data_IF_874194381860
#
_entry.id   IF_874194381860
#
_cell.length_a   1.000
_cell.length_b   1.000
_cell.length_c   1.000
_cell.angle_alpha   90.00
_cell.angle_beta   90.00
_cell.angle_gamma   90.00
#
_symmetry.space_group_name_H-M   'P 1'
#
loop_
_entity.id
_entity.type
_entity.pdbx_description
1 polymer ?
#
# COMPACT_ATOMS: atom_id res chain seq x y z
N UNK A 1 6.53 -24.10 -9.57
CA UNK A 1 6.96 -23.23 -8.58
C UNK A 1 5.80 -22.95 -7.94
N UNK A 2 5.40 -22.68 -6.26
CA UNK A 2 4.54 -21.67 -6.54
C UNK A 2 5.05 -19.80 -6.34
N UNK A 3 4.19 -19.20 -7.33
CA UNK A 3 4.45 -17.60 -7.35
C UNK A 3 4.47 -17.27 -6.08
N UNK A 4 5.45 -16.81 -6.00
CA UNK A 4 5.56 -16.17 -4.27
C UNK A 4 4.34 -14.90 -4.01
N UNK A 5 3.61 -14.68 -3.74
CA UNK A 5 2.63 -13.58 -3.62
C UNK A 5 3.17 -12.35 -2.89
N UNK A 6 3.20 -11.39 -3.77
CA UNK A 6 2.98 -9.96 -3.46
C UNK A 6 2.43 -9.52 -2.17
N UNK A 7 3.22 -9.19 -1.49
CA UNK A 7 2.18 -8.13 -0.52
C UNK A 7 1.60 -7.20 -0.86
N UNK A 8 0.13 -6.75 -0.87
CA UNK A 8 -0.13 -5.33 -0.43
C UNK A 8 0.64 -3.99 -0.37
N UNK A 9 1.52 -3.89 0.62
CA UNK A 9 1.92 -2.87 0.90
C UNK A 9 3.05 -2.56 -0.26
N UNK A 10 3.76 -3.59 -1.09
CA UNK A 10 4.38 -3.47 -2.08
C UNK A 10 3.52 -2.56 -3.42
N UNK A 11 2.26 -2.76 -3.36
CA UNK A 11 1.25 -1.39 -4.14
C UNK A 11 2.02 0.09 -3.50
N UNK A 12 1.14 0.20 -2.79
CA UNK A 12 1.65 1.57 -1.53
C UNK A 12 3.04 1.46 -1.91
N UNK A 13 4.40 1.09 -1.91
CA UNK A 13 5.54 1.57 -2.40
C UNK A 13 5.91 1.71 -3.45
N UNK A 14 5.10 0.99 -4.48
CA UNK A 14 5.81 1.44 -6.08
C UNK A 14 4.79 2.50 -6.26
N UNK A 15 3.51 2.81 -5.95
CA UNK A 15 3.17 4.62 -6.17
C UNK A 15 3.64 5.21 -5.39
N UNK A 16 4.43 5.18 -4.55
CA UNK A 16 5.07 6.36 -3.72
C UNK A 16 6.41 6.54 -4.72
N UNK A 17 7.28 5.12 -5.09
CA UNK A 17 8.48 5.22 -5.88
C UNK A 17 8.84 3.81 -6.37
N UNK A 18 9.15 3.48 -8.03
CA UNK A 18 8.94 2.57 -8.34
C UNK A 18 10.47 1.61 -8.20
N UNK A 19 11.64 2.71 -7.72
CA UNK A 19 12.76 1.89 -6.79
C UNK A 19 12.30 1.30 -6.20
N UNK A 20 11.43 1.34 -4.81
CA UNK A 20 11.66 0.54 -4.44
C UNK A 20 10.97 -0.59 -4.23
N UNK A 21 10.22 -1.03 -4.64
CA UNK A 21 9.94 -2.77 -5.28
C UNK A 21 11.18 -3.53 -5.61
N UNK A 22 11.70 -2.77 -6.39
CA UNK A 22 13.15 -3.33 -6.67
C UNK A 22 14.34 -3.34 -5.72
N UNK A 23 14.51 -2.66 -4.71
CA UNK A 23 15.29 -2.49 -3.57
C UNK A 23 15.03 -3.38 -2.90
N UNK A 24 13.44 -3.43 -2.27
CA UNK A 24 13.05 -4.57 -1.06
C UNK A 24 13.04 -5.91 -1.76
N UNK A 25 12.41 -5.95 -2.97
CA UNK A 25 12.30 -7.94 -3.84
C UNK A 25 13.54 -8.17 -4.41
N UNK A 26 14.21 -7.31 -5.32
CA UNK A 26 15.60 -7.79 -5.97
C UNK A 26 16.61 -7.36 -4.74
N UNK A 27 16.67 -6.75 -4.58
CA UNK A 27 18.16 -6.00 -3.47
C UNK A 27 18.14 -6.58 -2.10
N UNK A 28 17.11 -7.56 -1.89
CA UNK A 28 16.57 -7.47 -0.46
C UNK A 28 16.60 -6.28 0.94
N UNK A 29 16.52 -5.16 0.37
CA UNK A 29 16.91 -4.27 1.35
C UNK A 29 15.79 -3.76 1.72
N UNK A 30 15.47 -3.67 3.21
CA UNK A 30 14.10 -3.07 3.67
C UNK A 30 14.65 -2.17 4.36
N UNK A 31 13.64 -1.16 5.03
CA UNK A 31 13.78 -0.12 5.75
C UNK A 31 13.65 -0.25 7.07
N UNK A 32 14.47 -0.47 7.87
CA UNK A 32 14.70 -0.64 9.41
C UNK A 32 13.46 -0.47 9.86
N UNK A 33 12.44 -0.83 10.90
CA UNK A 33 11.33 -0.87 11.62
C UNK A 33 12.09 0.62 12.24
N UNK A 34 11.36 1.96 12.20
CA UNK A 34 11.45 3.36 13.17
C UNK A 34 10.98 3.03 14.30
N UNK A 35 11.49 3.35 16.06
CA UNK A 35 10.68 3.60 17.16
C UNK A 35 9.23 3.81 16.94
N UNK A 36 8.89 4.65 15.95
CA UNK A 36 7.08 5.75 15.26
C UNK A 36 6.64 4.03 14.71
N UNK A 37 7.37 3.41 13.72
CA UNK A 37 6.78 2.30 13.11
C UNK A 37 6.47 1.18 14.17
N UNK A 38 7.25 0.97 15.24
CA UNK A 38 7.01 -0.22 16.28
C UNK A 38 5.86 0.24 17.33
N UNK A 39 6.10 1.62 17.67
CA UNK A 39 5.48 2.31 18.31
C UNK A 39 3.32 2.48 18.01
N UNK A 40 3.44 2.56 16.33
CA UNK A 40 2.25 2.40 15.70
C UNK A 40 1.77 0.89 15.58
N UNK A 41 2.81 0.20 14.87
CA UNK A 41 2.30 -1.34 15.57
C UNK A 41 2.03 -1.78 17.30
N UNK A 42 2.65 -1.41 18.28
CA UNK A 42 2.56 -1.93 19.35
C UNK A 42 1.12 -0.66 19.88
N UNK A 43 1.09 0.55 19.61
CA UNK A 43 -0.23 1.10 19.84
C UNK A 43 -1.49 1.24 18.91
N UNK A 44 -1.37 -0.13 18.40
CA UNK A 44 -2.64 -0.59 17.39
C UNK A 44 -3.71 -0.76 18.24
N UNK A 45 -4.19 0.47 18.38
CA UNK A 45 -5.70 0.72 19.12
C UNK A 45 -6.51 0.09 18.25
N UNK A 46 -6.52 -1.36 18.26
CA UNK A 46 -7.41 -2.52 17.22
C UNK A 46 -8.45 -1.22 16.91
N UNK A 47 -8.33 -1.10 15.36
CA UNK A 47 -9.42 -0.45 14.89
C UNK A 47 -10.98 -0.51 15.24
N UNK A 48 -11.45 0.65 15.58
CA UNK A 48 -12.75 0.27 16.75
C UNK A 48 -13.85 1.60 15.28
N UNK A 49 -14.89 1.24 16.17
CA UNK A 49 -16.15 2.32 15.58
C UNK A 49 -15.84 3.47 15.62
N UNK A 50 -15.39 4.00 16.90
CA UNK A 50 -14.98 5.18 16.55
C UNK A 50 -14.16 5.90 15.39
N UNK A 51 -13.21 4.84 14.53
CA UNK A 51 -12.79 5.39 13.65
C UNK A 51 -13.58 5.01 11.85
N UNK A 52 -14.72 5.14 12.42
CA UNK A 52 -15.55 4.99 10.85
C UNK A 52 -15.96 6.12 10.95
N UNK A 53 -16.04 6.89 9.62
CA UNK A 53 -17.41 8.08 9.48
C UNK A 53 -18.69 7.31 9.70
N UNK A 54 -19.79 8.60 9.90
CA UNK A 54 -21.04 8.27 10.44
C UNK A 54 -22.23 7.12 9.38
N UNK A 55 -21.86 7.73 8.28
CA UNK A 55 -22.36 7.12 7.16
C UNK A 55 -21.90 5.40 7.03
N UNK A 56 -20.83 4.93 7.74
CA UNK A 56 -20.67 3.64 7.91
C UNK A 56 -20.97 3.11 9.51
N UNK A 57 -22.41 2.29 8.68
CA UNK A 57 -22.89 1.91 10.28
C UNK A 57 -22.05 0.53 10.13
N UNK A 58 -21.81 0.22 11.19
CA UNK A 58 -21.00 -1.44 10.97
C UNK A 58 -22.04 -1.96 12.17
N UNK A 59 -22.16 -3.27 11.32
CA UNK A 59 -23.29 -4.00 12.07
C UNK A 59 -21.60 -5.60 12.71
N UNK A 60 -20.63 -5.33 12.23
CA UNK A 60 -19.63 -6.42 12.44
C UNK A 60 -18.21 -5.87 12.51
N UNK A 61 -17.23 -5.59 13.47
CA UNK A 61 -15.78 -5.13 12.67
C UNK A 61 -15.08 -5.93 12.89
N UNK A 62 -14.23 -7.06 12.13
CA UNK A 62 -13.01 -8.02 12.37
C UNK A 62 -12.32 -7.05 11.77
N UNK A 63 -10.85 -7.51 12.69
CA UNK A 63 -9.88 -6.60 12.86
C UNK A 63 -8.30 -7.73 12.08
N UNK A 64 -7.17 -7.24 11.34
CA UNK A 64 -6.00 -8.18 11.05
C UNK A 64 -6.33 -9.14 10.44
N UNK A 65 -7.64 -8.55 9.49
CA UNK A 65 -7.78 -9.88 8.73
C UNK A 65 -6.83 -10.33 7.71
N UNK A 66 -6.06 -11.15 7.28
CA UNK A 66 -5.37 -12.11 6.53
C UNK A 66 -6.35 -12.04 5.44
N UNK A 67 -5.67 -11.72 3.94
CA UNK A 67 -6.43 -11.86 2.83
C UNK A 67 -4.88 -12.63 2.05
N UNK A 68 -5.50 -13.03 0.80
CA UNK A 68 -4.39 -13.41 -0.22
C UNK A 68 -5.57 -13.91 -1.09
N UNK A 69 -4.60 -13.76 -2.30
CA UNK A 69 -5.65 -14.71 -3.71
C UNK A 69 -4.35 -14.91 -4.45
N UNK A 70 -4.14 -16.36 -5.17
CA UNK A 70 -3.07 -17.06 -5.86
C UNK A 70 -3.49 -15.97 -7.12
N UNK A 71 -4.80 -16.06 -7.26
CA UNK A 71 -5.47 -15.18 -8.54
C UNK A 71 -4.78 -14.07 -9.08
N UNK A 72 -5.02 -13.10 -7.99
CA UNK A 72 -4.10 -11.79 -8.03
C UNK A 72 -3.05 -11.73 -7.87
N UNK A 73 -2.28 -12.53 -6.94
CA UNK A 73 -0.76 -12.76 -6.93
C UNK A 73 -0.70 -12.00 -5.52
N UNK A 74 -1.70 -11.45 -4.94
CA UNK A 74 -1.13 -10.85 -3.55
C UNK A 74 -1.95 -11.63 -1.98
N UNK A 75 -1.08 -11.15 -0.89
CA UNK A 75 -1.41 -11.27 0.21
C UNK A 75 -1.23 -10.10 1.10
N UNK A 76 -1.58 -10.22 2.27
CA UNK A 76 -1.61 -9.16 3.19
C UNK A 76 -2.50 -9.08 4.48
N UNK A 77 -2.36 -8.60 5.29
CA UNK A 77 -3.28 -7.97 6.33
C UNK A 77 -3.93 -6.45 6.37
N UNK A 78 -5.39 -7.10 6.27
CA UNK A 78 -6.09 -5.51 6.35
C UNK A 78 -6.11 -5.27 7.71
N UNK A 79 -6.45 -4.07 8.42
CA UNK A 79 -6.62 -3.79 9.64
C UNK A 79 -7.61 -3.69 9.75
N UNK A 80 -8.81 -3.78 9.31
CA UNK A 80 -10.19 -3.85 9.80
C UNK A 80 -11.06 -4.52 8.64
N UNK A 81 -12.04 -5.30 8.30
CA UNK A 81 -13.16 -5.30 7.36
C UNK A 81 -14.38 -5.24 8.24
N UNK A 82 -15.28 -4.39 7.60
CA UNK A 82 -16.75 -3.93 8.27
C UNK A 82 -17.50 -4.69 7.70
N UNK A 83 -18.57 -4.97 7.78
CA UNK A 83 -19.81 -5.72 7.31
C UNK A 83 -21.04 -4.51 8.01
N UNK A 84 -21.42 -3.58 7.09
CA UNK A 84 -22.59 -3.11 7.67
C UNK A 84 -23.91 -3.55 7.81
N UNK A 85 -24.74 -2.77 8.35
CA UNK A 85 -26.34 -3.06 8.86
C UNK A 85 -26.83 -3.77 7.43
N UNK A 86 -26.45 -3.16 6.46
CA UNK A 86 -27.16 -3.42 4.92
C UNK A 86 -26.12 -4.97 4.16
N UNK A 87 -25.40 -5.42 4.94
CA UNK A 87 -24.40 -6.59 4.20
C UNK A 87 -23.76 -6.13 3.42
N UNK A 88 -22.86 -4.63 3.20
CA UNK A 88 -21.89 -4.24 2.47
C UNK A 88 -20.65 -4.54 3.33
N UNK A 89 -19.60 -5.13 2.44
CA UNK A 89 -18.37 -5.02 2.83
C UNK A 89 -17.00 -3.98 2.79
N UNK A 90 -16.49 -3.29 3.90
CA UNK A 90 -15.79 -2.02 3.75
C UNK A 90 -14.65 -2.12 4.12
N UNK A 91 -13.86 -2.39 3.29
CA UNK A 91 -12.05 -2.47 3.52
C UNK A 91 -11.45 -1.17 4.45
N UNK A 92 -10.87 -1.05 5.57
CA UNK A 92 -10.41 -0.33 6.41
C UNK A 92 -8.94 -0.66 6.58
N UNK A 93 -8.33 0.81 6.19
CA UNK A 93 -6.92 1.31 6.34
C UNK A 93 -6.47 2.51 7.71
N UNK A 94 -5.73 2.04 8.54
CA UNK A 94 -5.17 2.59 9.47
C UNK A 94 -3.78 3.68 8.68
N UNK A 95 -3.68 4.43 8.71
CA UNK A 95 -2.36 5.30 8.45
C UNK A 95 -1.69 6.62 9.68
N UNK A 96 -0.36 6.30 10.02
CA UNK A 96 0.14 7.00 11.10
C UNK A 96 0.40 7.83 10.20
N UNK A 97 -0.24 8.82 10.10
CA UNK A 97 -0.06 10.48 8.74
C UNK A 97 -0.97 10.88 9.15
N UNK A 98 -0.94 12.48 8.67
CA UNK A 98 -2.35 13.29 8.30
C UNK A 98 -2.06 13.94 7.08
N UNK A 99 -3.12 14.00 6.46
CA UNK A 99 -3.35 14.71 5.40
C UNK A 99 -4.00 16.02 4.85
N UNK A 100 -4.42 16.76 6.26
CA UNK A 100 -5.25 17.89 6.12
C UNK A 100 -6.39 18.30 5.38
N UNK A 101 -6.47 18.82 5.10
CA UNK A 101 -8.06 19.43 4.13
C UNK A 101 -7.58 18.33 2.76
N UNK A 102 -6.60 17.60 2.77
CA UNK A 102 -6.40 17.50 0.99
C UNK A 102 -7.35 15.93 1.07
N UNK A 103 -7.18 15.49 -0.12
CA UNK A 103 -7.66 14.16 -0.28
C UNK A 103 -6.65 13.27 -0.31
N UNK A 104 -7.11 11.77 -0.08
CA UNK A 104 -5.95 10.76 0.41
C UNK A 104 -5.62 10.07 -1.07
N UNK A 105 -3.63 10.45 -0.66
CA UNK A 105 -3.12 10.26 -1.52
C UNK A 105 -3.03 8.99 -2.82
N UNK A 106 -3.02 8.66 -3.80
CA UNK A 106 -2.79 7.87 -4.77
C UNK A 106 -2.58 6.83 -4.28
N UNK A 107 -1.33 6.23 -3.24
CA UNK A 107 -0.55 5.14 -3.09
C UNK A 107 -1.49 5.04 -1.85
N UNK A 108 -2.14 5.58 -1.04
CA UNK A 108 -3.42 5.01 0.10
C UNK A 108 -4.26 4.41 -0.60
N UNK A 109 -4.80 5.33 -1.80
CA UNK A 109 -5.91 4.73 -2.39
C UNK A 109 -5.66 3.32 -2.97
N UNK A 110 -4.78 2.83 -3.57
CA UNK A 110 -4.14 2.02 -4.27
C UNK A 110 -4.03 1.03 -3.91
N UNK A 111 -3.45 0.83 -2.47
CA UNK A 111 -3.59 0.10 -1.25
C UNK A 111 -4.53 -0.15 -1.03
N UNK A 112 -5.76 0.48 -0.53
CA UNK A 112 -7.07 -0.17 -0.33
C UNK A 112 -7.70 -0.65 -1.30
N UNK A 113 -7.50 -0.09 -2.59
CA UNK A 113 -8.05 -0.89 -3.59
C UNK A 113 -7.40 -2.24 -3.84
N UNK A 114 -6.58 -2.59 -3.41
CA UNK A 114 -5.66 -3.69 -3.67
C UNK A 114 -6.40 -5.02 -2.52
N UNK A 115 -6.72 -4.25 -1.33
CA UNK A 115 -7.18 -5.07 0.05
C UNK A 115 -9.08 -5.35 -0.85
N UNK A 116 -9.42 -4.20 -1.31
CA UNK A 116 -11.35 -4.70 -1.69
C UNK A 116 -11.02 -5.37 -2.70
N UNK A 117 -9.98 -5.71 -3.69
CA UNK A 117 -10.10 -6.62 -4.51
C UNK A 117 -9.65 -8.04 -4.27
N UNK A 118 -9.11 -8.19 -2.50
CA UNK A 118 -8.61 -9.57 -2.40
C UNK A 118 -9.74 -9.50 -1.51
N UNK A 119 -10.56 -8.51 -0.77
CA UNK A 119 -12.26 -9.01 -0.07
C UNK A 119 -12.86 -9.57 -1.17
N UNK A 120 -12.62 -9.05 -2.33
CA UNK A 120 -13.92 -9.65 -3.66
C UNK A 120 -13.70 -10.82 -3.68
N UNK A 121 -12.54 -11.49 -3.77
CA UNK A 121 -11.92 -12.69 -4.11
C UNK A 121 -12.03 -13.41 -3.16
N UNK A 122 -12.01 -13.38 -1.75
CA UNK A 122 -12.26 -14.30 -0.48
C UNK A 122 -14.10 -14.41 -0.34
N UNK A 123 -14.68 -13.10 -0.39
CA UNK A 123 -15.95 -13.08 0.07
C UNK A 123 -17.03 -13.12 -1.15
N UNK A 124 -16.68 -13.40 -2.46
CA UNK A 124 -17.62 -13.44 -3.53
C UNK A 124 -18.67 -12.28 -3.53
N UNK A 125 -18.11 -11.26 -2.66
CA UNK A 125 -18.99 -9.69 -2.82
C UNK A 125 -18.31 -8.73 -3.30
N UNK A 126 -19.06 -7.63 -4.44
CA UNK A 126 -18.25 -6.68 -5.00
C UNK A 126 -18.39 -5.16 -3.52
N UNK A 127 -17.27 -4.62 -3.76
CA UNK A 127 -16.53 -4.15 -2.83
C UNK A 127 -16.37 -2.31 -3.32
N UNK A 128 -17.65 -1.49 -3.16
CA UNK A 128 -17.84 0.08 -3.76
C UNK A 128 -17.14 1.05 -3.44
N UNK A 129 -16.63 0.70 -1.89
CA UNK A 129 -16.10 2.02 -1.37
C UNK A 129 -15.22 1.16 -0.11
N UNK A 130 -14.13 1.64 0.36
CA UNK A 130 -13.46 1.71 1.23
C UNK A 130 -13.19 2.88 2.28
N UNK A 131 -12.63 2.85 3.88
CA UNK A 131 -12.13 4.17 4.69
C UNK A 131 -10.74 4.00 4.41
N UNK A 132 -10.24 5.24 4.73
CA UNK A 132 -8.83 5.59 5.67
C UNK A 132 -9.10 6.74 6.43
N UNK A 133 -8.10 5.86 7.80
CA UNK A 133 -8.72 6.46 8.87
C UNK A 133 -6.92 7.20 9.14
N UNK A 134 -6.41 8.52 9.06
CA UNK A 134 -5.75 8.93 9.28
C UNK A 134 -5.53 9.39 10.95
N UNK A 135 -4.22 8.96 11.78
CA UNK A 135 -4.64 8.69 13.07
C UNK A 135 -3.94 10.35 13.31
N UNK A 136 -3.17 11.11 13.16
CA UNK A 136 -2.52 12.32 13.60
C UNK A 136 -3.56 12.98 13.25
N UNK A 137 -4.04 13.52 12.33
CA UNK A 137 -5.12 14.77 12.23
C UNK A 137 -6.64 14.08 12.38
N UNK A 138 -6.80 12.58 12.97
CA UNK A 138 -7.83 12.42 12.81
C UNK A 138 -8.87 11.80 12.45
N UNK A 139 -8.43 12.03 10.81
CA UNK A 139 -9.43 12.39 9.39
C UNK A 139 -9.73 10.54 9.12
N UNK A 140 -11.19 10.76 8.63
CA UNK A 140 -12.03 9.60 8.42
C UNK A 140 -12.47 10.14 7.17
N UNK A 141 -11.80 9.21 5.88
CA UNK A 141 -12.25 9.74 4.57
C UNK A 141 -12.71 8.21 3.92
N UNK A 142 -14.01 8.53 3.30
CA UNK A 142 -14.46 7.28 2.68
C UNK A 142 -13.92 7.53 0.98
N UNK A 143 -13.83 6.23 0.56
CA UNK A 143 -12.74 6.59 -0.80
C UNK A 143 -13.43 5.19 -1.87
N UNK A 144 -13.97 5.88 -3.07
CA UNK A 144 -14.74 4.91 -3.95
C UNK A 144 -13.85 4.03 -4.16
N UNK A 145 -13.83 2.37 -4.58
CA UNK A 145 -13.46 1.85 -5.37
C UNK A 145 -13.69 1.64 -6.46
N UNK A 146 -13.42 2.17 -7.28
CA UNK A 146 -13.93 2.22 -8.86
C UNK A 146 -12.64 1.41 -9.89
N UNK A 147 -13.29 1.08 -11.06
CA UNK A 147 -12.34 0.11 -12.35
C UNK A 147 -11.64 0.79 -12.80
N UNK A 148 -11.17 2.08 -12.65
CA UNK A 148 -9.92 3.00 -12.80
C UNK A 148 -9.23 2.29 -11.66
N UNK A 149 -9.07 2.65 -10.48
CA UNK A 149 -8.76 2.31 -9.25
C UNK A 149 -8.44 0.69 -9.26
N UNK A 150 -8.66 -0.08 -9.72
CA UNK A 150 -8.28 -1.45 -10.16
C UNK A 150 -7.85 -1.69 -10.94
N UNK A 151 -7.92 -1.42 -12.07
CA UNK A 151 -6.71 -1.18 -13.70
C UNK A 151 -5.71 -0.67 -13.05
N UNK A 152 -5.59 0.19 -12.70
CA UNK A 152 -4.14 0.86 -11.75
C UNK A 152 -3.32 -0.32 -11.12
N UNK A 153 -4.39 -0.97 -10.21
CA UNK A 153 -3.77 -1.95 -8.95
C UNK A 153 -2.77 -2.62 -10.43
N UNK A 154 -3.69 -3.74 -11.16
CA UNK A 154 -3.45 -4.52 -11.66
C UNK A 154 -2.12 -4.46 -12.64
N UNK A 155 -2.23 -2.88 -13.42
CA UNK A 155 -0.83 -2.76 -13.82
C UNK A 155 0.34 -2.37 -13.04
N UNK A 156 -0.02 -1.96 -11.68
CA UNK A 156 1.20 -2.46 -11.10
C UNK A 156 1.66 -3.56 -10.44
N UNK A 157 0.72 -4.49 -10.04
CA UNK A 157 1.20 -5.90 -9.50
C UNK A 157 2.15 -6.42 -11.15
N UNK A 158 1.90 -6.29 -12.30
CA UNK A 158 2.42 -6.45 -13.50
C UNK A 158 3.72 -5.88 -13.82
N UNK A 159 3.77 -4.51 -13.41
CA UNK A 159 4.92 -4.06 -13.09
C UNK A 159 6.19 -4.11 -12.11
N UNK A 160 5.80 -4.34 -10.74
CA UNK A 160 6.64 -4.73 -9.74
C UNK A 160 7.16 -6.43 -10.35
N UNK A 161 6.30 -7.07 -10.79
CA UNK A 161 6.90 -8.45 -11.46
C UNK A 161 7.86 -8.92 -12.38
N UNK A 162 7.25 -7.35 -13.34
CA UNK A 162 8.65 -7.35 -14.29
C UNK A 162 9.86 -6.85 -14.16
N UNK A 163 9.78 -5.74 -12.75
CA UNK A 163 10.67 -4.83 -12.34
C UNK A 163 11.97 -6.51 -11.75
N UNK A 164 10.94 -7.20 -10.67
CA UNK A 164 11.56 -8.48 -10.44
C UNK A 164 11.97 -9.59 -11.03
N UNK A 165 11.87 -10.02 -12.21
CA UNK A 165 11.79 -10.60 -13.24
C UNK A 165 13.12 -10.17 -13.89
N UNK A 166 13.19 -8.85 -14.42
CA UNK A 166 14.10 -8.54 -15.51
C UNK A 166 15.24 -8.00 -14.33
N UNK A 167 15.26 -8.02 -13.25
CA UNK A 167 16.50 -7.87 -12.12
C UNK A 167 16.98 -6.42 -12.15
N UNK A 168 15.82 -5.76 -12.82
CA UNK A 168 16.83 -4.26 -13.18
C UNK A 168 15.91 -3.10 -12.55
N UNK A 169 16.66 -2.25 -12.24
CA UNK A 169 16.43 -0.59 -11.37
C UNK A 169 15.53 -0.13 -12.64
N UNK A 170 13.93 0.38 -12.31
CA UNK A 170 13.11 1.00 -13.30
C UNK A 170 13.85 2.23 -13.06
N UNK A 171 13.24 3.18 -14.24
CA UNK A 171 13.96 4.69 -14.82
C UNK A 171 13.56 5.90 -12.78
N UNK A 172 14.79 6.24 -12.49
CA UNK A 172 14.83 6.93 -11.87
C UNK A 172 14.17 8.07 -12.20
N UNK A 173 12.96 8.88 -11.24
CA UNK A 173 12.42 9.87 -11.20
C UNK A 173 12.95 10.66 -9.81
N UNK A 174 13.16 11.42 -10.38
CA UNK A 174 13.60 12.98 -9.28
C UNK A 174 12.34 13.67 -8.62
N UNK A 175 11.77 12.66 -7.51
CA UNK A 175 10.66 13.33 -6.96
C UNK A 175 10.90 14.26 -5.45
N UNK A 176 10.10 15.11 -5.56
CA UNK A 176 9.81 16.13 -3.94
C UNK A 176 10.19 14.94 -2.48
N UNK A 177 9.51 13.81 -2.84
CA UNK A 177 9.77 12.98 -1.74
C UNK A 177 11.25 12.30 -1.48
N UNK A 178 11.90 12.51 -2.64
CA UNK A 178 13.48 11.55 -2.26
C UNK A 178 14.28 12.31 -1.32
N UNK A 179 13.79 14.03 -0.98
CA UNK A 179 14.73 14.65 -0.08
C UNK A 179 14.44 14.00 1.50
N UNK A 180 12.97 13.05 1.61
CA UNK A 180 12.94 12.38 2.86
C UNK A 180 13.15 11.02 2.83
N UNK A 181 13.10 10.47 1.41
CA UNK A 181 13.30 9.33 1.25
C UNK A 181 14.40 8.54 1.86
N UNK A 182 13.57 7.06 3.14
CA UNK A 182 15.18 6.21 3.51
C UNK A 182 16.13 5.76 2.63
N UNK A 183 15.23 5.54 1.52
CA UNK A 183 16.52 4.63 0.38
C UNK A 183 17.29 5.72 -0.71
N UNK A 184 17.02 6.96 -0.45
CA UNK A 184 17.83 7.83 -0.97
C UNK A 184 19.23 7.79 -1.39
N UNK A 185 19.49 6.78 0.07
CA UNK A 185 21.39 7.11 0.27
C UNK A 185 21.82 5.72 -1.11
N UNK A 186 20.62 4.71 -0.93
CA UNK A 186 20.87 3.36 -1.32
C UNK A 186 20.98 3.24 -3.04
N UNK A 187 19.52 4.38 -3.30
CA UNK A 187 19.08 4.57 -4.69
C UNK A 187 20.06 5.49 -5.70
N UNK A 188 20.71 5.88 -4.84
CA UNK A 188 22.00 7.54 -5.07
C UNK A 188 23.03 6.71 -6.12
N UNK A 189 23.66 5.61 -4.87
CA UNK A 189 24.71 5.23 -5.91
C UNK A 189 24.70 3.99 -6.62
N UNK A 190 23.63 3.51 -7.39
CA UNK A 190 23.67 2.88 -8.53
C UNK A 190 23.84 3.91 -9.94
N UNK A 191 23.95 5.23 -9.80
CA UNK A 191 23.23 5.88 -11.05
C UNK A 191 24.33 7.32 -11.25
N UNK A 192 24.70 7.44 -10.01
CA UNK A 192 25.17 8.53 -10.78
C UNK A 192 27.00 8.21 -10.93
N UNK A 193 27.72 6.72 -9.83
CA UNK A 193 29.25 6.51 -9.90
C UNK A 193 29.28 5.64 -11.13
N UNK A 194 28.70 4.94 -11.78
CA UNK A 194 28.93 4.95 -13.17
C UNK A 194 28.84 5.82 -14.92
N UNK A 195 28.12 6.83 -14.60
CA UNK A 195 28.45 8.01 -15.23
C UNK A 195 29.59 8.37 -15.23
N UNK A 196 29.97 9.18 -14.40
CA UNK A 196 31.34 9.30 -14.16
C UNK A 196 32.87 9.05 -14.55
N UNK A 197 32.82 7.45 -14.38
CA UNK A 197 34.18 6.68 -14.79
C UNK A 197 34.16 6.20 -15.96
N UNK A 198 32.90 7.02 -17.10
CA UNK A 198 32.98 6.29 -18.41
C UNK A 198 33.43 7.74 -19.40
N UNK A 199 33.53 9.06 -18.53
CA UNK A 199 34.16 10.57 -19.32
C UNK A 199 35.62 10.66 -19.28
N UNK A 200 35.99 9.67 -18.72
CA UNK A 200 38.18 10.20 -18.29
C UNK A 200 38.37 9.02 -18.71
N UNK A 201 38.62 8.68 -20.23
CA UNK A 201 39.38 7.93 -20.89
C UNK A 201 39.67 8.77 -22.49
#
# INVERSE_FOLDING_TARGET
MEEELLPVSMIRQYFFCPQIPYINLVLHVVEPETESMISGRMSHEKFRAQHLPREVKPRHIETEVPLSSPKLGLCGILDALVETVFGELVPCEMKNSSIGSGNPPLKDRAQLTAYAMLVEEQYRKTVKRGVLFYTEDGRKVVTGINESMRRLVVKAIREIRGIVEAERPPEKKNLSACASCWYSRICYSASSSLQTAHRVR
#
